data_IF_337038519810
#
_entry.id   IF_337038519810
#
_cell.length_a   1.000
_cell.length_b   1.000
_cell.length_c   1.000
_cell.angle_alpha   90.00
_cell.angle_beta   90.00
_cell.angle_gamma   90.00
#
_symmetry.space_group_name_H-M   'P 1'
#
loop_
_entity.id
_entity.type
_entity.pdbx_description
1 polymer ?
#
# COMPACT_ATOMS: atom_id res chain seq x y z
N UNK A 1 -25.38 9.69 3.25
CA UNK A 1 -26.10 8.38 3.19
C UNK A 1 -26.89 8.32 1.36
N UNK A 2 -26.78 7.63 0.83
CA UNK A 2 -28.12 7.25 -0.57
C UNK A 2 -29.02 7.36 0.07
N UNK A 3 -29.48 8.15 -0.95
CA UNK A 3 -31.64 7.69 -0.60
C UNK A 3 -32.02 8.02 -2.06
N UNK A 4 -32.85 6.63 -2.13
CA UNK A 4 -33.59 6.68 -3.35
C UNK A 4 -34.17 8.04 -4.13
N UNK A 5 -34.57 7.80 -5.30
CA UNK A 5 -35.29 9.09 -5.72
C UNK A 5 -36.76 9.66 -5.50
N UNK A 6 -37.55 8.91 -4.11
CA UNK A 6 -38.78 8.91 -3.60
C UNK A 6 -37.85 10.05 -2.09
N UNK A 7 -36.63 9.89 -1.91
CA UNK A 7 -36.06 10.58 -0.86
C UNK A 7 -35.92 9.54 0.88
N UNK A 8 -36.37 8.30 0.80
CA UNK A 8 -36.20 7.72 1.65
C UNK A 8 -34.34 7.34 1.73
N UNK A 9 -33.82 7.17 2.72
CA UNK A 9 -32.56 6.77 2.82
C UNK A 9 -32.34 5.51 4.39
N UNK A 10 -32.70 4.61 3.59
CA UNK A 10 -32.55 3.20 4.43
C UNK A 10 -31.46 3.11 5.95
N UNK A 11 -30.16 3.36 4.78
CA UNK A 11 -29.22 3.85 6.12
C UNK A 11 -29.17 4.60 6.95
N UNK A 12 -30.08 6.17 6.64
CA UNK A 12 -29.94 7.25 8.05
C UNK A 12 -29.99 6.58 9.23
N UNK A 13 -31.05 5.87 9.38
CA UNK A 13 -31.07 5.72 10.87
C UNK A 13 -29.62 5.15 11.89
N UNK A 14 -29.16 3.89 10.63
CA UNK A 14 -27.66 3.12 11.30
C UNK A 14 -27.05 4.28 11.38
N UNK A 15 -26.83 5.26 10.82
CA UNK A 15 -25.71 6.24 10.32
C UNK A 15 -26.11 6.82 11.92
N UNK A 16 -27.28 7.55 12.14
CA UNK A 16 -27.69 8.65 13.54
C UNK A 16 -27.24 7.60 14.40
N UNK A 17 -28.03 6.41 14.82
CA UNK A 17 -27.67 5.47 16.08
C UNK A 17 -25.52 5.26 16.60
N UNK A 18 -25.23 5.22 15.11
CA UNK A 18 -23.86 5.55 15.11
C UNK A 18 -22.85 6.64 15.72
N UNK A 19 -23.96 7.78 15.84
CA UNK A 19 -23.42 9.30 16.00
C UNK A 19 -22.90 9.90 14.90
N UNK A 20 -23.24 9.30 13.81
CA UNK A 20 -21.99 10.04 12.95
C UNK A 20 -23.29 11.08 12.32
N UNK A 21 -23.02 12.08 11.75
CA UNK A 21 -24.20 12.97 10.97
C UNK A 21 -23.54 12.78 9.17
N UNK A 22 -24.59 12.65 9.03
CA UNK A 22 -24.99 12.20 7.33
C UNK A 22 -25.65 13.28 6.76
N UNK A 23 -25.10 13.41 5.36
CA UNK A 23 -26.17 14.33 4.51
C UNK A 23 -26.89 13.23 3.34
N UNK A 24 -28.32 13.33 3.46
CA UNK A 24 -28.97 12.15 2.37
C UNK A 24 -28.75 12.90 1.00
N UNK A 25 -28.30 11.74 0.33
CA UNK A 25 -27.75 11.95 -1.55
C UNK A 25 -28.93 11.31 -2.27
N UNK A 26 -30.03 12.08 -3.03
CA UNK A 26 -30.74 10.79 -3.80
C UNK A 26 -30.02 11.13 -5.16
N UNK A 27 -29.90 9.88 -5.47
CA UNK A 27 -29.30 9.19 -6.33
C UNK A 27 -30.36 7.45 -7.16
N UNK A 28 -30.16 8.02 -9.13
CA UNK A 28 -30.63 6.58 -8.92
C UNK A 28 -29.42 5.40 -9.30
N UNK A 29 -29.60 4.69 -8.67
CA UNK A 29 -28.48 2.76 -8.98
C UNK A 29 -28.11 2.58 -7.67
N UNK A 30 -27.49 1.49 -7.11
CA UNK A 30 -27.54 0.76 -6.29
C UNK A 30 -26.26 1.69 -5.00
N UNK A 31 -26.34 1.76 -3.80
CA UNK A 31 -25.15 2.31 -3.06
C UNK A 31 -24.01 2.30 -3.09
N UNK A 32 -23.66 1.73 -3.76
CA UNK A 32 -22.27 1.24 -4.01
C UNK A 32 -21.93 1.79 -5.38
N UNK A 33 -22.70 1.80 -6.45
CA UNK A 33 -22.46 2.49 -7.22
C UNK A 33 -22.42 4.56 -6.92
N UNK A 34 -23.22 4.37 -5.99
CA UNK A 34 -23.23 5.88 -5.53
C UNK A 34 -22.25 6.25 -4.77
N UNK A 35 -21.11 5.04 -4.33
CA UNK A 35 -20.21 5.48 -3.31
C UNK A 35 -18.93 5.22 -4.17
N UNK A 36 -18.98 4.87 -5.34
CA UNK A 36 -18.17 4.54 -6.35
C UNK A 36 -17.79 5.95 -7.15
N UNK A 37 -18.95 6.53 -7.55
CA UNK A 37 -19.20 8.12 -7.96
C UNK A 37 -18.59 8.39 -7.19
N UNK A 38 -19.28 8.72 -6.34
CA UNK A 38 -18.62 9.72 -5.30
C UNK A 38 -17.10 10.23 -5.17
N UNK A 39 -16.42 8.47 -4.56
CA UNK A 39 -15.08 8.52 -4.73
C UNK A 39 -14.64 8.78 -6.42
N UNK A 40 -14.95 8.43 -7.17
CA UNK A 40 -13.98 8.79 -8.16
C UNK A 40 -14.49 10.73 -8.64
N UNK A 41 -15.68 11.45 -8.05
CA UNK A 41 -15.59 12.29 -8.19
C UNK A 41 -14.79 13.48 -6.95
N UNK A 42 -14.50 13.11 -6.10
CA UNK A 42 -13.42 13.21 -5.10
C UNK A 42 -11.88 13.17 -5.82
N UNK A 43 -11.96 12.97 -6.80
CA UNK A 43 -10.42 12.53 -7.10
C UNK A 43 -9.49 11.39 -6.25
N UNK A 44 -10.21 10.10 -6.11
CA UNK A 44 -9.81 8.94 -5.67
C UNK A 44 -8.81 8.75 -7.04
N UNK A 45 -7.59 8.43 -6.33
CA UNK A 45 -6.52 7.68 -7.47
C UNK A 45 -6.80 5.86 -7.55
N UNK A 46 -7.28 5.08 -6.51
CA UNK A 46 -7.30 3.97 -6.43
C UNK A 46 -8.83 3.87 -5.74
N UNK A 47 -9.83 2.85 -6.13
CA UNK A 47 -10.80 2.65 -5.53
C UNK A 47 -10.57 0.70 -5.52
N UNK A 48 -10.93 0.44 -4.07
CA UNK A 48 -10.59 -0.64 -3.53
C UNK A 48 -12.15 -1.33 -3.20
N UNK A 49 -12.93 -2.22 -3.76
CA UNK A 49 -13.80 -3.02 -3.58
C UNK A 49 -13.74 -4.28 -2.41
N UNK A 50 -14.32 -4.40 -1.39
CA UNK A 50 -14.60 -5.00 -0.18
C UNK A 50 -15.75 -6.31 -0.29
N UNK A 51 -16.19 -7.33 -0.39
CA UNK A 51 -17.15 -7.89 -0.16
C UNK A 51 -18.27 -7.93 -1.07
N UNK A 52 -17.45 -7.34 -2.57
CA UNK A 52 -18.48 -6.86 -3.48
C UNK A 52 -18.54 -8.46 -4.26
N UNK A 53 -19.74 -9.27 -4.35
CA UNK A 53 -19.87 -10.05 -5.06
C UNK A 53 -20.80 -10.31 -6.75
N UNK A 54 -19.68 -9.99 -7.60
CA UNK A 54 -20.32 -9.74 -8.53
C UNK A 54 -19.97 -10.70 -10.15
N UNK A 55 -20.35 -11.83 -10.18
CA UNK A 55 -19.89 -12.47 -11.09
C UNK A 55 -21.11 -11.87 -11.97
N UNK A 56 -20.15 -12.28 -13.60
CA UNK A 56 -21.13 -12.10 -14.53
C UNK A 56 -22.25 -12.70 -14.86
N UNK A 57 -22.15 -14.40 -13.97
CA UNK A 57 -23.85 -14.70 -14.06
C UNK A 57 -24.76 -14.04 -12.88
N UNK A 58 -24.34 -14.03 -11.63
CA UNK A 58 -25.45 -12.92 -10.97
C UNK A 58 -25.72 -11.71 -11.76
N UNK A 59 -25.03 -11.19 -12.36
CA UNK A 59 -25.16 -9.68 -13.39
C UNK A 59 -26.63 -10.30 -14.34
N UNK A 60 -26.24 -11.35 -15.21
CA UNK A 60 -27.55 -12.08 -15.92
C UNK A 60 -28.58 -12.76 -15.42
N UNK A 61 -28.59 -13.58 -14.69
CA UNK A 61 -29.65 -14.13 -13.88
C UNK A 61 -30.53 -13.37 -13.13
N UNK A 62 -30.22 -12.63 -12.61
CA UNK A 62 -31.19 -11.24 -12.27
C UNK A 62 -31.33 -9.99 -12.77
N UNK A 63 -32.78 -9.95 -13.71
CA UNK A 63 -33.05 -8.89 -14.34
C UNK A 63 -33.82 -7.69 -13.54
N UNK A 64 -33.36 -7.29 -12.58
CA UNK A 64 -33.40 -6.85 -11.29
C UNK A 64 -32.68 -5.40 -11.85
N UNK A 65 -33.46 -4.12 -11.99
CA UNK A 65 -33.39 -3.01 -12.36
C UNK A 65 -32.32 -1.66 -11.86
N UNK A 66 -31.50 -2.54 -10.97
CA UNK A 66 -29.85 -1.53 -10.56
C UNK A 66 -28.95 -1.98 -11.37
N UNK A 67 -28.60 -3.20 -12.26
CA UNK A 67 -27.97 -4.09 -12.54
C UNK A 67 -26.87 -3.26 -13.76
N UNK A 68 -28.03 -2.09 -14.98
CA UNK A 68 -27.49 -1.62 -15.83
C UNK A 68 -26.32 -0.17 -14.94
N UNK A 69 -26.95 0.27 -13.56
CA UNK A 69 -25.88 1.39 -13.20
C UNK A 69 -24.86 0.74 -13.00
N UNK A 70 -24.79 -0.55 -12.25
CA UNK A 70 -23.56 -1.24 -12.05
C UNK A 70 -22.66 -1.24 -12.57
N UNK A 71 -23.29 -2.06 -13.29
CA UNK A 71 -22.55 -2.05 -14.81
C UNK A 71 -21.15 -1.19 -15.48
N UNK A 72 -22.18 0.38 -16.08
CA UNK A 72 -21.82 1.43 -16.21
C UNK A 72 -20.98 2.22 -15.32
N UNK A 73 -20.94 2.19 -13.94
CA UNK A 73 -20.60 2.72 -13.06
C UNK A 73 -18.85 2.21 -12.95
N UNK A 74 -18.85 0.93 -13.27
CA UNK A 74 -17.51 0.21 -12.91
C UNK A 74 -17.11 0.40 -14.13
N UNK A 75 -17.71 0.31 -15.53
CA UNK A 75 -16.86 0.54 -16.80
C UNK A 75 -16.31 2.01 -16.41
N UNK A 76 -17.20 3.31 -15.87
CA UNK A 76 -16.16 4.30 -15.42
C UNK A 76 -15.42 4.38 -14.81
N UNK A 77 -15.77 3.80 -13.43
CA UNK A 77 -14.46 3.66 -12.43
C UNK A 77 -13.33 2.61 -13.10
N UNK A 78 -13.42 2.04 -13.87
CA UNK A 78 -13.05 0.31 -14.50
C UNK A 78 -11.25 0.86 -13.81
N UNK A 79 -10.54 1.84 -14.50
CA UNK A 79 -8.84 2.16 -14.45
C UNK A 79 -8.76 2.64 -13.16
N UNK A 80 -9.38 2.58 -12.34
CA UNK A 80 -8.71 2.71 -11.19
C UNK A 80 -9.78 1.61 -10.03
N UNK A 81 -10.59 1.06 -10.25
CA UNK A 81 -10.90 0.17 -9.46
C UNK A 81 -10.30 -1.22 -9.39
N UNK A 82 -10.05 -1.82 -7.87
CA UNK A 82 -9.40 -3.24 -7.66
C UNK A 82 -9.84 -3.89 -6.71
N UNK A 83 -10.46 -5.32 -7.49
CA UNK A 83 -11.00 -5.93 -5.64
C UNK A 83 -9.80 -6.49 -4.78
N UNK A 84 -10.30 -6.22 -3.39
CA UNK A 84 -9.83 -6.34 -2.34
C UNK A 84 -8.79 -7.48 -1.95
N UNK A 85 -8.93 -8.69 -3.17
CA UNK A 85 -8.13 -9.51 -3.07
C UNK A 85 -6.86 -9.46 -4.30
N UNK A 86 -7.42 -8.76 -5.02
CA UNK A 86 -5.95 -8.13 -6.47
C UNK A 86 -5.05 -6.82 -5.28
N UNK A 87 -5.53 -6.72 -4.47
CA UNK A 87 -4.89 -5.07 -3.33
C UNK A 87 -3.77 -6.41 -2.73
N UNK A 88 -3.58 -7.36 -2.26
CA UNK A 88 -2.84 -7.91 -1.73
C UNK A 88 -1.68 -8.59 -2.55
N UNK A 89 -2.12 -8.62 -3.85
CA UNK A 89 -1.06 -9.28 -4.63
C UNK A 89 -0.64 -7.81 -5.40
N UNK A 90 -0.67 -6.93 -5.72
CA UNK A 90 -0.43 -5.51 -5.75
C UNK A 90 0.56 -4.74 -4.78
N UNK A 91 0.24 -5.16 -3.59
CA UNK A 91 1.10 -4.74 -2.30
C UNK A 91 2.09 -5.43 -2.36
N UNK A 92 3.50 -4.91 -2.98
CA UNK A 92 4.70 -5.82 -2.96
C UNK A 92 5.51 -5.11 -1.97
N UNK A 93 5.30 -6.03 -0.81
CA UNK A 93 6.31 -5.27 0.37
C UNK A 93 7.93 -4.71 -0.20
N UNK A 94 7.67 -3.51 -0.43
CA UNK A 94 9.22 -3.51 -0.64
C UNK A 94 10.08 -2.72 0.91
N UNK A 95 10.93 -4.07 0.70
CA UNK A 95 11.81 -3.62 1.73
C UNK A 95 12.55 -2.42 1.92
N UNK A 96 12.55 -1.68 2.69
CA UNK A 96 13.17 -0.40 3.39
C UNK A 96 15.07 -0.61 2.55
N UNK A 97 15.03 0.35 1.94
CA UNK A 97 16.55 0.61 1.92
C UNK A 97 17.27 0.64 3.20
N UNK A 98 16.83 1.57 4.14
CA UNK A 98 17.43 1.60 4.80
C UNK A 98 17.64 0.44 5.97
N UNK A 99 16.93 -0.29 6.15
CA UNK A 99 16.69 -1.70 6.61
C UNK A 99 17.93 -2.64 6.21
N UNK A 100 17.76 -2.61 4.82
CA UNK A 100 18.82 -3.08 4.23
C UNK A 100 20.34 -2.44 4.82
N UNK A 101 20.34 -1.13 4.61
CA UNK A 101 21.85 -0.42 5.28
C UNK A 101 22.07 -0.89 6.94
N UNK A 102 20.88 -0.94 7.30
CA UNK A 102 21.37 -1.15 8.80
C UNK A 102 22.01 -2.79 8.86
N UNK A 103 20.96 -3.57 8.43
CA UNK A 103 21.64 -5.35 8.54
C UNK A 103 22.51 -5.49 7.54
N UNK A 104 23.49 -4.85 6.97
CA UNK A 104 24.35 -5.13 6.19
C UNK A 104 25.75 -4.48 7.61
N UNK A 105 25.44 -3.23 8.09
CA UNK A 105 26.42 -2.19 9.20
C UNK A 105 26.04 -3.07 10.29
N UNK A 106 25.68 -3.79 10.89
CA UNK A 106 24.77 -5.26 11.97
C UNK A 106 25.83 -6.12 11.90
N UNK A 107 25.90 -6.89 10.64
CA UNK A 107 26.71 -7.68 10.03
C UNK A 107 28.44 -7.10 10.11
N UNK A 108 28.51 -6.44 9.63
CA UNK A 108 29.66 -5.45 9.50
C UNK A 108 30.05 -4.87 11.40
N UNK A 109 29.54 -4.59 12.36
CA UNK A 109 29.85 -4.49 13.76
C UNK A 109 30.10 -5.76 14.24
N UNK A 110 29.33 -7.02 13.89
CA UNK A 110 29.39 -8.16 14.05
C UNK A 110 30.61 -8.97 13.86
N UNK A 111 31.10 -8.66 12.69
CA UNK A 111 32.11 -9.10 12.25
C UNK A 111 33.32 -8.20 13.07
N UNK A 112 33.32 -7.32 13.22
CA UNK A 112 34.27 -6.25 13.70
C UNK A 112 34.83 -6.63 15.31
N UNK A 113 33.14 -7.02 16.32
CA UNK A 113 33.19 -7.72 17.36
C UNK A 113 33.97 -8.46 17.73
N UNK A 114 33.98 -9.68 16.66
CA UNK A 114 34.84 -11.24 16.25
C UNK A 114 36.11 -11.00 16.40
N UNK A 115 36.31 -9.97 15.88
CA UNK A 115 37.88 -9.66 15.23
C UNK A 115 38.80 -9.35 16.32
N UNK A 116 38.17 -8.12 17.07
CA UNK A 116 38.62 -7.91 18.26
C UNK A 116 38.95 -8.18 19.70
N UNK A 117 37.77 -9.63 19.58
CA UNK A 117 38.00 -10.61 20.84
C UNK A 117 39.25 -11.18 20.45
N UNK A 118 38.86 -11.97 19.41
CA UNK A 118 39.50 -13.15 18.94
C UNK A 118 41.48 -13.07 18.99
N UNK A 119 42.06 -13.96 19.32
CA UNK A 119 43.58 -13.81 19.43
C UNK A 119 44.38 -13.75 18.33
N UNK A 120 43.84 -14.14 17.35
CA UNK A 120 43.68 -14.31 15.59
C UNK A 120 43.40 -13.00 14.79
N UNK A 121 42.37 -12.17 15.38
CA UNK A 121 41.60 -11.19 14.44
C UNK A 121 42.33 -9.80 15.07
N UNK A 122 43.22 -10.02 16.32
CA UNK A 122 43.94 -8.66 16.37
C UNK A 122 45.32 -9.37 15.88
N UNK A 123 45.47 -10.07 15.95
CA UNK A 123 46.72 -9.87 14.56
C UNK A 123 46.89 -9.90 13.16
N UNK A 124 45.60 -9.70 12.76
CA UNK A 124 44.87 -9.60 11.39
C UNK A 124 44.51 -8.25 11.75
N UNK A 125 44.04 -7.67 12.05
CA UNK A 125 43.94 -5.96 12.34
C UNK A 125 44.89 -5.63 12.66
N UNK A 126 46.68 -5.79 12.98
CA UNK A 126 47.63 -4.93 13.35
C UNK A 126 48.15 -5.10 11.79
N UNK A 127 48.15 -6.39 10.77
CA UNK A 127 48.32 -6.34 10.02
C UNK A 127 47.68 -5.93 8.45
N UNK A 128 47.01 -5.03 9.01
CA UNK A 128 45.37 -3.98 8.00
C UNK A 128 45.81 -2.78 8.33
N UNK A 129 46.24 -2.61 9.48
CA UNK A 129 46.81 -1.38 9.93
C UNK A 129 47.83 -0.84 9.30
N UNK A 130 48.84 -1.88 9.42
CA UNK A 130 50.27 -1.06 8.77
C UNK A 130 50.12 -1.25 7.56
N UNK A 131 49.51 -2.45 6.56
CA UNK A 131 48.90 -2.02 4.81
C UNK A 131 48.48 -0.49 4.93
N UNK A 132 47.37 -0.27 5.68
CA UNK A 132 46.98 1.08 5.54
C UNK A 132 47.56 2.23 5.77
N UNK A 133 48.95 2.33 6.69
CA UNK A 133 49.58 3.03 6.66
C UNK A 133 50.52 2.84 6.09
N UNK A 134 51.25 1.98 5.19
CA UNK A 134 52.52 1.74 4.21
C UNK A 134 51.23 2.67 2.96
N UNK A 135 50.47 2.28 2.73
CA UNK A 135 49.23 3.35 1.53
C UNK A 135 49.39 4.21 1.59
N UNK A 136 48.94 4.77 2.88
CA UNK A 136 48.88 6.30 2.80
C UNK A 136 50.22 6.88 2.77
N UNK A 137 51.30 6.41 3.40
CA UNK A 137 52.88 6.69 3.29
C UNK A 137 53.15 6.74 1.75
N UNK A 138 52.71 6.14 0.93
CA UNK A 138 53.19 6.26 -0.50
C UNK A 138 52.57 7.03 -1.31
N UNK A 139 50.76 7.13 -0.61
CA UNK A 139 49.96 7.79 -1.49
C UNK A 139 50.46 9.57 -1.12
N UNK A 140 51.18 10.08 -0.26
CA UNK A 140 51.74 11.12 0.68
C UNK A 140 53.26 11.45 0.04
N UNK A 141 53.34 10.47 -0.34
CA UNK A 141 54.88 10.56 -1.00
C UNK A 141 54.89 10.72 -2.62
N UNK A 142 53.59 10.52 -3.20
CA UNK A 142 53.30 10.58 -4.44
C UNK A 142 53.02 12.38 -4.76
N UNK A 143 52.57 12.79 -3.96
CA UNK A 143 51.79 14.22 -4.08
C UNK A 143 52.98 15.36 -3.31
N UNK A 144 54.30 14.86 -2.87
CA UNK A 144 54.79 15.71 -2.56
C UNK A 144 56.58 15.22 -3.50
#
# INVERSE_FOLDING_TARGET
>A
VHAYADGRAPGLPRVQDLGVEAITFPATGTSEDIAMLLADAKGATLIVAVGTHATLVEFLDKGRGGMASTFLTRLRVGAKLVDAKGVSRLYKSRISSSALIFLVLAAFIAIGAVLAVSTAGRTYLDLFADRLGDLLGWLKGLFS
#
